data_IF_545684062697
#
_entry.id   IF_545684062697
#
_cell.length_a   1.000
_cell.length_b   1.000
_cell.length_c   1.000
_cell.angle_alpha   90.00
_cell.angle_beta   90.00
_cell.angle_gamma   90.00
#
_symmetry.space_group_name_H-M   'P 1'
#
loop_
_entity.id
_entity.type
_entity.pdbx_description
1 polymer ?
#
# COMPACT_ATOMS: atom_id res chain seq x y z
N UNK A 1 27.56 -36.16 14.42
CA UNK A 1 27.90 -34.67 13.11
C UNK A 1 27.22 -34.33 12.15
N UNK A 2 25.96 -35.07 12.09
CA UNK A 2 24.54 -34.75 11.21
C UNK A 2 24.25 -33.33 11.45
N UNK A 3 23.93 -33.13 12.92
CA UNK A 3 22.96 -32.17 13.57
C UNK A 3 23.25 -31.08 12.58
N UNK A 4 24.24 -30.86 12.44
CA UNK A 4 24.90 -28.91 11.91
C UNK A 4 24.20 -28.91 10.11
N UNK A 5 23.96 -29.83 9.93
CA UNK A 5 23.91 -29.53 7.76
C UNK A 5 22.17 -28.93 7.63
N UNK A 6 21.99 -28.76 8.74
CA UNK A 6 20.54 -27.85 8.29
C UNK A 6 20.52 -26.07 8.42
N UNK A 7 22.17 -26.28 9.57
CA UNK A 7 22.50 -24.68 10.13
C UNK A 7 22.78 -23.68 8.84
N UNK A 8 22.28 -22.93 8.47
CA UNK A 8 22.21 -21.87 7.19
C UNK A 8 22.08 -20.67 7.01
N UNK A 9 22.88 -19.53 6.66
CA UNK A 9 22.49 -18.35 7.03
C UNK A 9 21.20 -17.65 6.65
N UNK A 10 20.19 -16.64 6.24
CA UNK A 10 19.64 -16.60 5.56
C UNK A 10 19.85 -15.82 4.55
N UNK A 11 21.03 -15.29 4.25
CA UNK A 11 21.88 -14.72 2.88
C UNK A 11 22.95 -15.01 3.51
N UNK A 12 23.82 -14.86 2.32
CA UNK A 12 25.47 -15.57 1.91
C UNK A 12 26.30 -13.93 2.47
N UNK A 13 26.88 -13.87 3.49
CA UNK A 13 27.72 -12.58 3.99
C UNK A 13 29.01 -12.10 2.99
N UNK A 14 29.19 -13.19 1.76
CA UNK A 14 29.54 -12.76 0.70
C UNK A 14 29.20 -12.19 -0.34
N UNK A 15 28.18 -11.94 -0.20
CA UNK A 15 26.70 -11.34 -1.51
C UNK A 15 26.02 -10.10 -0.44
N UNK A 16 25.83 -10.32 0.74
CA UNK A 16 24.82 -9.33 1.30
C UNK A 16 24.78 -7.98 0.90
N UNK A 17 26.01 -7.37 0.75
CA UNK A 17 26.36 -6.26 0.77
C UNK A 17 26.05 -6.02 -1.00
N UNK A 18 26.17 -6.77 -1.91
CA UNK A 18 25.90 -6.53 -3.22
C UNK A 18 24.53 -6.45 -3.67
N UNK A 19 23.32 -7.60 -3.06
CA UNK A 19 22.28 -7.55 -3.10
C UNK A 19 21.53 -6.30 -2.15
N UNK A 20 22.20 -5.47 -1.29
CA UNK A 20 21.78 -4.41 -0.83
C UNK A 20 21.78 -3.56 -1.83
N UNK A 21 22.65 -2.81 -2.17
CA UNK A 21 22.66 -2.16 -3.34
C UNK A 21 22.22 -2.51 -4.68
N UNK A 22 21.93 -3.69 -5.11
CA UNK A 22 20.93 -4.14 -6.35
C UNK A 22 19.49 -3.18 -5.69
N UNK A 23 19.60 -3.57 -4.61
CA UNK A 23 17.86 -3.21 -4.16
C UNK A 23 17.68 -1.67 -3.98
N UNK A 24 19.16 -0.83 -3.22
CA UNK A 24 19.07 0.62 -3.10
C UNK A 24 18.76 0.72 -4.72
N UNK A 25 19.54 0.56 -6.14
CA UNK A 25 19.73 0.88 -7.62
C UNK A 25 17.63 0.59 -7.80
N UNK A 26 17.64 -0.61 -7.45
CA UNK A 26 16.16 -0.79 -7.68
C UNK A 26 15.03 0.49 -7.35
N UNK A 27 15.34 1.00 -5.77
CA UNK A 27 14.42 1.78 -5.20
C UNK A 27 14.91 3.38 -5.78
N UNK A 28 15.49 3.74 -6.18
CA UNK A 28 16.29 4.67 -6.69
C UNK A 28 15.59 4.79 -8.42
N UNK A 29 15.53 4.04 -9.02
CA UNK A 29 14.84 4.05 -10.46
C UNK A 29 13.32 3.72 -10.19
N UNK A 30 12.90 3.32 -9.13
CA UNK A 30 11.09 2.94 -8.77
C UNK A 30 11.11 4.72 -8.62
N UNK A 31 11.71 5.33 -8.41
CA UNK A 31 11.52 6.50 -7.33
C UNK A 31 12.05 7.74 -8.28
N UNK A 32 12.35 7.84 -9.59
CA UNK A 32 12.30 8.02 -11.16
C UNK A 32 11.25 8.38 -11.89
N UNK A 33 10.11 7.45 -11.25
CA UNK A 33 8.50 7.74 -12.05
C UNK A 33 7.93 8.43 -11.77
N UNK A 34 7.50 9.27 -12.76
CA UNK A 34 6.48 10.15 -13.19
C UNK A 34 5.51 10.01 -12.09
N UNK A 35 4.97 9.29 -11.62
CA UNK A 35 4.32 8.69 -10.20
C UNK A 35 4.78 9.82 -8.95
N UNK A 36 6.31 9.89 -8.91
CA UNK A 36 6.68 10.33 -7.74
C UNK A 36 7.01 11.68 -7.82
N UNK A 37 6.61 13.01 -9.24
CA UNK A 37 7.28 14.00 -9.58
C UNK A 37 7.22 15.04 -8.60
N UNK A 38 5.86 15.03 -7.67
CA UNK A 38 5.79 15.66 -6.59
C UNK A 38 5.88 15.10 -4.86
N UNK A 39 5.97 14.06 -5.27
CA UNK A 39 6.49 13.46 -3.77
C UNK A 39 8.26 13.87 -2.99
N UNK A 40 7.87 14.33 -1.99
CA UNK A 40 9.33 15.32 -1.35
C UNK A 40 9.73 14.08 -0.42
N UNK A 41 10.81 13.63 -0.56
CA UNK A 41 11.17 12.12 0.36
C UNK A 41 12.23 12.82 1.58
N UNK A 42 11.87 12.71 2.86
CA UNK A 42 13.21 13.51 3.53
C UNK A 42 13.55 12.11 4.09
N UNK A 43 14.42 10.94 3.15
CA UNK A 43 14.58 9.44 3.52
C UNK A 43 15.62 9.34 2.22
N UNK A 44 16.28 8.28 2.54
CA UNK A 44 16.87 8.30 1.18
C UNK A 44 16.53 6.33 0.73
N UNK A 45 17.11 6.26 -0.55
CA UNK A 45 16.56 4.98 -0.96
C UNK A 45 17.37 3.56 0.12
N UNK A 46 18.54 3.96 0.35
CA UNK A 46 19.11 2.90 1.76
C UNK A 46 18.45 3.07 2.53
N UNK A 47 18.01 3.94 3.30
CA UNK A 47 17.40 4.05 4.64
C UNK A 47 15.87 2.88 4.01
N UNK A 48 15.07 3.05 3.19
CA UNK A 48 14.27 2.36 3.16
C UNK A 48 14.80 0.50 2.54
N UNK A 49 15.61 0.84 2.00
CA UNK A 49 16.09 -0.92 1.57
C UNK A 49 16.18 -1.93 3.09
N UNK A 50 17.23 -0.79 3.70
CA UNK A 50 17.37 -1.29 4.87
C UNK A 50 16.84 -1.41 6.38
N UNK A 51 15.21 -1.85 5.63
CA UNK A 51 14.07 -1.70 6.55
C UNK A 51 13.09 -2.81 6.35
N UNK A 52 13.87 -3.36 4.61
CA UNK A 52 13.44 -4.76 4.33
C UNK A 52 13.92 -5.54 4.61
N UNK A 53 13.13 -7.22 4.75
CA UNK A 53 13.65 -8.02 4.58
C UNK A 53 14.50 -9.42 3.36
N UNK A 54 14.36 -10.08 3.19
CA UNK A 54 15.14 -10.63 2.16
C UNK A 54 13.92 -11.38 1.08
N UNK A 55 12.89 -11.26 1.65
CA UNK A 55 11.84 -12.07 0.84
C UNK A 55 10.58 -11.19 0.78
N UNK A 56 10.87 -10.49 -0.75
CA UNK A 56 9.92 -9.84 -1.41
C UNK A 56 8.69 -9.92 -1.29
N UNK A 57 7.56 -8.97 -1.22
CA UNK A 57 5.80 -9.47 -1.43
C UNK A 57 5.41 -8.10 -2.06
N UNK A 58 4.54 -9.00 -3.31
CA UNK A 58 4.01 -7.95 -4.35
C UNK A 58 2.76 -8.17 -3.88
N UNK A 59 1.97 -6.98 -3.06
CA UNK A 59 0.64 -7.18 -2.89
C UNK A 59 -0.24 -6.26 -3.86
N UNK A 60 -1.52 -7.12 -4.14
CA UNK A 60 -2.54 -6.59 -5.24
C UNK A 60 -2.61 -5.36 -4.89
N UNK A 61 -3.05 -4.47 -4.09
CA UNK A 61 -3.29 -3.53 -3.66
C UNK A 61 -2.26 -2.19 -4.51
N UNK A 62 -1.26 -2.77 -4.73
CA UNK A 62 -0.46 -1.83 -5.76
C UNK A 62 -0.73 -1.84 -7.48
N UNK A 63 -1.67 -3.16 -7.63
CA UNK A 63 -2.34 -3.24 -9.01
C UNK A 63 -3.56 -2.09 -9.02
N UNK A 64 -4.25 -2.25 -7.99
CA UNK A 64 -5.01 -0.70 -7.54
C UNK A 64 -4.99 1.01 -7.29
N UNK A 65 -3.71 0.75 -7.13
CA UNK A 65 -2.86 1.91 -6.48
C UNK A 65 -2.67 2.62 -8.43
N UNK A 66 -1.96 1.92 -8.96
CA UNK A 66 -1.54 2.52 -9.90
C UNK A 66 -3.31 2.67 -10.68
N UNK A 67 -3.79 1.73 -10.95
CA UNK A 67 -5.05 2.32 -11.55
C UNK A 67 -5.54 3.40 -11.36
N UNK A 68 -5.90 3.20 -9.59
CA UNK A 68 -6.36 5.08 -8.99
C UNK A 68 -5.84 6.14 -9.47
N UNK A 69 -4.40 6.17 -9.57
CA UNK A 69 -3.25 7.37 -9.78
C UNK A 69 -3.58 7.53 -11.53
N UNK A 70 -3.95 6.50 -12.31
CA UNK A 70 -4.51 7.17 -13.37
C UNK A 70 -5.59 7.97 -13.87
N UNK A 71 -6.65 7.39 -13.17
CA UNK A 71 -8.24 7.76 -12.70
C UNK A 71 -7.74 9.47 -13.06
N UNK A 72 -6.73 9.37 -11.58
CA UNK A 72 -7.48 11.03 -10.94
C UNK A 72 -6.32 12.05 -11.56
N UNK A 73 -5.04 11.88 -11.97
CA UNK A 73 -4.27 12.51 -13.22
C UNK A 73 -5.13 12.89 -14.16
N UNK A 74 -5.52 11.78 -15.14
CA UNK A 74 -6.47 11.97 -15.93
C UNK A 74 -7.74 12.74 -15.97
N UNK A 75 -8.21 13.03 -14.66
CA UNK A 75 -9.47 13.77 -14.28
C UNK A 75 -9.28 15.24 -14.05
N UNK A 76 -7.39 15.18 -13.47
CA UNK A 76 -7.13 16.54 -13.29
C UNK A 76 -6.47 17.49 -14.40
N UNK A 77 -5.92 16.72 -15.52
CA UNK A 77 -5.76 16.83 -16.59
C UNK A 77 -6.63 17.59 -17.14
N UNK A 78 -8.29 16.69 -16.87
CA UNK A 78 -9.15 17.13 -18.18
C UNK A 78 -10.19 18.37 -17.58
N UNK A 79 -10.15 18.87 -16.00
CA UNK A 79 -10.34 19.41 -15.10
C UNK A 79 -12.00 19.01 -14.96
N UNK A 80 -11.76 17.47 -14.75
CA UNK A 80 -13.23 17.03 -14.57
C UNK A 80 -12.82 16.48 -13.05
N UNK A 81 -13.65 15.33 -12.82
CA UNK A 81 -13.48 14.32 -11.10
C UNK A 81 -14.68 13.20 -11.35
N UNK A 82 -13.42 12.37 -10.99
CA UNK A 82 -14.23 11.01 -10.14
C UNK A 82 -15.10 11.47 -8.62
N UNK A 83 -16.06 10.99 -8.68
CA UNK A 83 -16.98 10.70 -7.12
C UNK A 83 -17.63 9.51 -6.95
N UNK A 84 -17.62 9.39 -5.71
CA UNK A 84 -18.01 8.49 -4.77
C UNK A 84 -19.03 8.49 -3.61
N UNK A 85 -19.33 7.67 -3.01
CA UNK A 85 -19.85 8.23 -1.32
C UNK A 85 -19.11 6.73 -0.63
N UNK A 86 -19.63 6.57 0.60
CA UNK A 86 -19.05 5.37 1.45
C UNK A 86 -20.03 4.30 1.73
N UNK A 87 -18.65 3.41 1.04
CA UNK A 87 -19.85 1.72 0.89
C UNK A 87 -19.41 1.39 2.32
N UNK A 88 -20.87 0.79 2.59
CA UNK A 88 -20.88 -0.49 4.06
C UNK A 88 -20.09 -1.88 3.96
N UNK A 89 -20.97 -2.75 2.88
CA UNK A 89 -20.88 -3.69 2.43
C UNK A 89 -20.71 -4.66 1.31
N UNK A 90 -20.74 -5.62 0.93
CA UNK A 90 -20.32 -6.09 -0.22
C UNK A 90 -21.46 -5.98 -1.36
N UNK A 91 -22.80 -6.05 -0.74
CA UNK A 91 -23.86 -5.97 -1.38
C UNK A 91 -24.14 -4.36 -2.10
N UNK A 92 -23.54 -3.79 -1.45
CA UNK A 92 -23.27 -2.11 -1.79
C UNK A 92 -22.70 -1.97 -2.88
N UNK A 93 -21.35 -2.60 -2.30
CA UNK A 93 -20.17 -2.48 -3.34
C UNK A 93 -20.95 -2.84 -5.05
N UNK A 94 -21.07 -3.77 -5.10
CA UNK A 94 -22.09 -4.48 -6.01
C UNK A 94 -22.76 -3.76 -7.01
N UNK A 95 -23.56 -2.60 -6.43
CA UNK A 95 -24.19 -1.71 -6.81
C UNK A 95 -23.51 -0.54 -7.46
N UNK A 96 -22.36 -0.05 -6.62
CA UNK A 96 -21.60 1.11 -6.91
C UNK A 96 -20.91 0.60 -8.32
N UNK A 97 -20.39 -0.55 -8.63
CA UNK A 97 -18.65 -0.63 -9.65
C UNK A 97 -19.81 -0.35 -11.06
N UNK A 98 -21.16 -0.51 -10.59
CA UNK A 98 -21.49 -0.10 -11.77
C UNK A 98 -21.85 1.13 -12.51
N UNK A 99 -21.73 2.59 -11.50
CA UNK A 99 -22.15 3.56 -11.94
C UNK A 99 -20.81 4.38 -11.74
N UNK A 100 -19.79 4.00 -10.88
CA UNK A 100 -18.76 4.56 -10.15
C UNK A 100 -17.39 3.94 -9.98
N UNK A 101 -16.61 4.98 -10.44
CA UNK A 101 -15.24 4.26 -11.19
C UNK A 101 -14.36 4.34 -9.82
N UNK A 102 -14.68 4.40 -8.30
CA UNK A 102 -13.83 4.58 -7.14
C UNK A 102 -15.12 4.05 -6.07
N UNK A 103 -14.15 3.86 -4.86
CA UNK A 103 -14.82 3.31 -3.81
C UNK A 103 -14.21 3.89 -2.51
N UNK A 104 -15.44 4.69 -1.40
CA UNK A 104 -14.46 5.45 -0.49
C UNK A 104 -15.20 4.59 0.77
N UNK A 105 -14.08 4.17 1.75
CA UNK A 105 -14.93 3.55 3.01
C UNK A 105 -14.62 4.26 4.26
N UNK A 106 -15.65 4.77 4.94
CA UNK A 106 -15.80 5.77 6.07
C UNK A 106 -15.22 5.75 7.57
N UNK A 107 -14.16 5.90 7.70
CA UNK A 107 -14.37 6.14 9.08
C UNK A 107 -15.22 6.26 10.29
N UNK A 108 -15.90 7.01 9.55
CA UNK A 108 -17.45 7.55 10.52
C UNK A 108 -18.38 6.43 10.51
N UNK A 109 -18.76 5.75 8.82
CA UNK A 109 -19.60 4.69 9.10
C UNK A 109 -18.98 3.24 9.92
N UNK A 110 -17.89 3.19 9.37
CA UNK A 110 -16.89 1.86 10.36
C UNK A 110 -16.96 2.20 12.22
N UNK A 111 -16.80 3.55 12.44
CA UNK A 111 -17.23 3.51 14.19
C UNK A 111 -18.72 3.04 14.65
N UNK A 112 -19.92 3.18 13.06
CA UNK A 112 -20.64 3.05 14.05
C UNK A 112 -21.55 1.33 13.29
N UNK A 113 -20.88 1.07 12.55
CA UNK A 113 -21.21 -0.53 12.32
C UNK A 113 -20.12 -1.68 11.41
N UNK A 114 -18.88 -1.15 12.03
CA UNK A 114 -17.70 -2.39 11.74
C UNK A 114 -16.72 -1.82 12.52
N UNK A 115 -16.53 -1.47 14.23
CA UNK A 115 -15.70 -1.56 14.84
C UNK A 115 -15.00 -3.23 15.07
N UNK A 116 -13.65 -3.28 14.73
CA UNK A 116 -13.29 -4.71 15.14
C UNK A 116 -13.71 -5.30 16.25
N UNK A 117 -14.19 -4.79 17.42
CA UNK A 117 -14.68 -5.58 18.86
C UNK A 117 -15.66 -5.28 18.88
N UNK A 118 -16.85 -5.06 17.85
CA UNK A 118 -18.55 -4.94 17.55
C UNK A 118 -19.17 -3.88 18.29
N UNK A 119 -18.29 -3.02 19.40
CA UNK A 119 -18.51 -1.91 19.59
C UNK A 119 -18.87 -0.87 19.08
N UNK A 120 -20.31 0.11 18.71
CA UNK A 120 -20.21 0.86 18.34
C UNK A 120 -19.97 1.77 18.49
N UNK A 121 -19.46 3.30 18.19
CA UNK A 121 -19.33 4.61 18.99
C UNK A 121 -19.44 5.41 17.77
N UNK A 122 -19.64 6.95 18.81
CA UNK A 122 -19.72 7.95 17.40
C UNK A 122 -18.13 8.48 17.17
N UNK A 123 -17.66 9.18 15.99
CA UNK A 123 -16.77 9.39 15.44
C UNK A 123 -15.63 10.01 16.03
N UNK A 124 -15.08 9.15 16.98
CA UNK A 124 -13.78 9.58 17.65
C UNK A 124 -12.57 8.41 17.10
N UNK A 125 -12.60 7.92 16.65
CA UNK A 125 -11.64 7.59 16.19
C UNK A 125 -10.66 6.19 17.19
N UNK A 126 -11.60 5.97 18.26
CA UNK A 126 -11.46 5.51 19.75
C UNK A 126 -10.99 3.08 19.18
N UNK A 127 -12.20 3.46 18.34
CA UNK A 127 -12.30 1.36 17.95
C UNK A 127 -10.83 1.08 17.57
N UNK A 128 -10.80 -0.39 17.43
CA UNK A 128 -9.13 -0.86 17.37
C UNK A 128 -9.04 -0.93 15.71
N UNK A 129 -7.63 0.00 15.58
CA UNK A 129 -7.49 -0.03 13.94
C UNK A 129 -7.17 -0.71 12.98
N UNK A 130 -7.45 -2.21 13.52
CA UNK A 130 -7.45 -3.32 12.65
C UNK A 130 -8.56 -3.86 11.73
#
# INVERSE_FOLDING_TARGET
>A
MAANNMVNPAVDPETEDELFNQEVEQIKQWWSDSRWRHTKRTFTPEQIASKRGNLKIEYPGNAQSKKLWNILENRFQNKDASYTYGCLEPTMVTQMAKYLDTVYVSGWQSSSTASASDEPGPDLADYPYV
#
